data_IF_615903117261
#
_entry.id   IF_615903117261
#
_cell.length_a   1.000
_cell.length_b   1.000
_cell.length_c   1.000
_cell.angle_alpha   90.00
_cell.angle_beta   90.00
_cell.angle_gamma   90.00
#
_symmetry.space_group_name_H-M   'P 1'
#
loop_
_entity.id
_entity.type
_entity.pdbx_description
1 polymer ?
#
# COMPACT_ATOMS: atom_id res chain seq x y z
N UNK A 1 -6.17 -18.50 11.73
CA UNK A 1 -6.38 -16.88 11.49
C UNK A 1 -5.04 -16.75 11.08
N UNK A 2 -4.54 -15.13 10.36
CA UNK A 2 -3.70 -14.90 9.52
C UNK A 2 -3.11 -13.83 9.97
N UNK A 3 -1.92 -13.85 11.22
CA UNK A 3 -1.87 -12.34 11.25
C UNK A 3 -0.05 -11.80 9.92
N UNK A 4 -0.58 -10.41 9.55
CA UNK A 4 0.41 -9.95 8.35
C UNK A 4 0.91 -8.90 9.04
N UNK A 5 2.36 -9.02 8.79
CA UNK A 5 3.49 -8.36 9.22
C UNK A 5 4.10 -7.61 7.83
N UNK A 6 4.57 -5.85 7.49
CA UNK A 6 4.76 -5.16 6.54
C UNK A 6 6.39 -4.94 6.85
N UNK A 7 7.04 -5.42 6.53
CA UNK A 7 8.83 -5.01 7.25
C UNK A 7 8.92 -4.16 5.76
N UNK A 8 9.11 -2.56 6.05
CA UNK A 8 9.39 -1.43 5.42
C UNK A 8 11.43 -1.59 5.34
N UNK A 9 11.93 -2.34 6.40
CA UNK A 9 13.32 -2.26 6.50
C UNK A 9 14.33 -3.12 5.53
N UNK A 10 15.51 -3.84 6.48
CA UNK A 10 16.71 -4.65 5.59
C UNK A 10 16.11 -6.00 5.93
N UNK A 11 16.83 -6.69 4.50
CA UNK A 11 15.92 -8.41 4.72
C UNK A 11 16.07 -9.47 5.90
N UNK A 12 17.25 -8.82 6.99
CA UNK A 12 17.35 -9.75 7.89
C UNK A 12 16.37 -9.31 9.43
N UNK A 13 15.23 -7.99 9.20
CA UNK A 13 14.12 -7.87 9.82
C UNK A 13 12.97 -8.65 9.60
N UNK A 14 13.23 -9.15 8.21
CA UNK A 14 11.54 -10.20 8.38
C UNK A 14 11.72 -11.66 8.84
N UNK A 15 13.27 -12.32 9.22
CA UNK A 15 13.32 -13.07 9.56
C UNK A 15 13.36 -12.84 11.27
N UNK A 16 13.27 -12.18 11.59
CA UNK A 16 13.41 -11.64 12.69
C UNK A 16 11.96 -11.36 13.72
N UNK A 17 11.24 -10.51 12.67
CA UNK A 17 9.80 -10.32 12.67
C UNK A 17 9.65 -11.49 12.92
N UNK A 18 9.50 -12.45 12.11
CA UNK A 18 8.62 -13.75 11.56
C UNK A 18 8.85 -14.76 13.08
N UNK A 19 9.98 -14.54 13.41
CA UNK A 19 10.30 -15.67 14.77
C UNK A 19 9.52 -14.76 16.18
N UNK A 20 9.74 -13.39 16.15
CA UNK A 20 9.14 -13.18 17.32
C UNK A 20 7.55 -13.12 17.39
N UNK A 21 6.66 -13.01 15.89
CA UNK A 21 5.47 -13.69 15.75
C UNK A 21 5.24 -15.22 15.95
N UNK A 22 6.16 -15.86 15.98
CA UNK A 22 6.15 -17.34 16.01
C UNK A 22 6.19 -17.36 17.69
N UNK A 23 7.00 -16.72 18.28
CA UNK A 23 7.50 -16.45 19.80
C UNK A 23 6.19 -16.35 20.58
N UNK A 24 5.38 -14.88 19.92
CA UNK A 24 4.15 -14.43 20.62
C UNK A 24 3.52 -15.61 20.35
N UNK A 25 2.87 -16.11 18.87
CA UNK A 25 1.54 -17.13 19.13
C UNK A 25 2.02 -18.58 19.87
N UNK A 26 2.91 -18.74 19.98
CA UNK A 26 3.62 -19.94 20.63
C UNK A 26 2.69 -21.01 21.74
N UNK A 27 1.99 -19.64 22.22
CA UNK A 27 1.03 -20.00 23.60
C UNK A 27 -0.33 -19.82 23.07
N UNK A 28 -0.12 -19.27 21.65
CA UNK A 28 -1.91 -18.91 21.45
C UNK A 28 -2.68 -19.37 20.80
N UNK A 29 -1.90 -20.51 20.04
CA UNK A 29 -2.34 -21.51 19.02
C UNK A 29 -2.56 -21.18 17.65
N UNK A 30 -3.41 -21.97 16.47
CA UNK A 30 -3.20 -21.84 15.47
C UNK A 30 -3.20 -20.23 14.53
N UNK A 31 -1.90 -19.65 14.74
CA UNK A 31 -1.85 -18.57 14.10
C UNK A 31 -0.90 -18.88 13.06
N UNK A 32 -1.32 -18.00 11.87
CA UNK A 32 -0.19 -17.87 10.55
C UNK A 32 0.40 -16.76 10.56
N UNK A 33 2.07 -16.65 10.76
CA UNK A 33 2.52 -15.74 10.45
C UNK A 33 2.61 -15.21 8.97
N UNK A 34 2.66 -14.35 8.91
CA UNK A 34 2.86 -13.96 7.45
C UNK A 34 3.77 -12.56 7.39
N UNK A 35 4.75 -12.79 6.98
CA UNK A 35 5.58 -11.28 7.09
C UNK A 35 6.02 -11.12 5.52
N UNK A 36 5.92 -9.49 4.88
CA UNK A 36 5.87 -9.59 3.93
C UNK A 36 6.77 -7.99 3.50
N UNK A 37 7.90 -8.14 2.71
CA UNK A 37 9.16 -7.01 2.50
C UNK A 37 8.62 -6.01 1.47
N UNK A 38 8.60 -4.88 1.74
CA UNK A 38 8.46 -3.57 0.82
C UNK A 38 8.47 -4.26 -0.39
N UNK A 39 9.69 -4.66 -1.08
CA UNK A 39 9.56 -5.11 -2.28
C UNK A 39 9.05 -6.78 -2.25
N UNK A 40 8.00 -7.09 -1.84
CA UNK A 40 7.21 -7.99 -2.32
C UNK A 40 7.94 -9.40 -1.74
N UNK A 41 9.39 -9.79 -0.91
CA UNK A 41 9.10 -10.99 -0.48
C UNK A 41 8.64 -11.68 0.73
N UNK A 42 8.39 -12.70 0.63
CA UNK A 42 7.41 -13.31 1.65
C UNK A 42 8.27 -14.32 2.79
N UNK A 43 7.89 -14.86 3.90
CA UNK A 43 7.87 -15.69 5.03
C UNK A 43 7.11 -15.67 5.87
N UNK A 44 6.89 -16.75 5.85
CA UNK A 44 7.61 -18.16 4.76
C UNK A 44 7.63 -18.19 3.63
N UNK A 45 8.71 -18.44 2.77
CA UNK A 45 8.53 -18.63 1.39
C UNK A 45 7.05 -19.06 1.02
N UNK A 46 6.55 -18.66 -0.50
CA UNK A 46 5.77 -18.54 -1.51
C UNK A 46 5.25 -20.39 -1.46
N UNK A 47 6.07 -21.22 -1.53
CA UNK A 47 5.48 -22.77 -1.78
C UNK A 47 5.20 -22.89 -0.65
N UNK A 48 5.67 -22.32 0.90
CA UNK A 48 5.58 -23.10 2.35
C UNK A 48 4.57 -22.46 2.45
N UNK A 49 3.73 -21.20 2.40
CA UNK A 49 2.73 -20.58 2.74
C UNK A 49 1.61 -21.41 1.98
N UNK A 50 1.89 -22.05 0.52
CA UNK A 50 0.64 -22.86 -0.35
C UNK A 50 0.76 -24.35 0.44
N UNK A 51 2.01 -25.00 0.69
CA UNK A 51 1.89 -25.91 1.69
C UNK A 51 0.80 -25.87 2.97
N UNK A 52 1.33 -24.97 3.61
CA UNK A 52 0.75 -24.94 5.24
C UNK A 52 -1.05 -24.66 4.94
N UNK A 53 -1.26 -23.92 3.58
CA UNK A 53 -2.42 -23.51 3.57
C UNK A 53 -3.78 -24.68 2.44
N UNK A 54 -2.30 -25.09 2.21
CA UNK A 54 -3.30 -26.66 1.72
C UNK A 54 -3.91 -26.39 0.21
N UNK A 55 -3.34 -25.35 -0.21
CA UNK A 55 -4.07 -24.56 -1.92
C UNK A 55 -2.99 -25.08 -2.88
N UNK A 56 -3.97 -25.32 -3.81
CA UNK A 56 -2.90 -25.89 -5.31
C UNK A 56 -2.21 -24.82 -5.59
N UNK A 57 -1.27 -25.11 -7.08
CA UNK A 57 -0.64 -24.23 -7.14
C UNK A 57 -1.31 -23.54 -7.83
N UNK A 58 -2.40 -23.52 -8.87
CA UNK A 58 -3.34 -22.61 -9.27
C UNK A 58 -3.93 -21.54 -8.82
N UNK A 59 -4.83 -22.11 -7.70
CA UNK A 59 -5.14 -21.38 -6.99
C UNK A 59 -4.55 -19.99 -6.29
N UNK A 60 -3.31 -21.11 -6.31
CA UNK A 60 -1.76 -19.98 -5.23
C UNK A 60 -1.87 -18.96 -5.74
N UNK A 61 -1.19 -19.52 -7.65
CA UNK A 61 -0.62 -18.33 -8.57
C UNK A 61 -2.33 -17.24 -8.88
N UNK A 62 -3.32 -17.83 -8.95
CA UNK A 62 -4.56 -16.98 -9.26
C UNK A 62 -4.60 -16.18 -7.78
N UNK A 63 -4.78 -15.86 -6.58
CA UNK A 63 -4.54 -15.29 -5.80
C UNK A 63 -3.47 -14.65 -5.49
N UNK A 64 -2.46 -14.29 -5.60
CA UNK A 64 -1.33 -14.06 -5.66
C UNK A 64 -1.24 -12.55 -6.83
N UNK A 65 -1.77 -13.24 -7.81
CA UNK A 65 -2.17 -12.46 -8.92
C UNK A 65 -3.51 -11.11 -8.87
N UNK A 66 -4.49 -12.15 -7.63
CA UNK A 66 -5.53 -10.69 -7.23
C UNK A 66 -5.00 -10.34 -6.18
N UNK A 67 -4.36 -10.87 -5.28
CA UNK A 67 -3.32 -9.96 -4.17
C UNK A 67 -2.49 -8.51 -4.86
N UNK A 68 -1.75 -9.10 -6.00
CA UNK A 68 -0.84 -7.55 -6.85
C UNK A 68 -1.26 -6.69 -7.19
N UNK A 69 -2.71 -7.15 -7.64
CA UNK A 69 -4.08 -6.31 -8.46
C UNK A 69 -4.23 -5.39 -7.69
N UNK A 70 -4.71 -5.42 -6.39
CA UNK A 70 -5.47 -4.99 -5.53
C UNK A 70 -4.47 -4.17 -4.69
N UNK A 71 -3.09 -4.79 -4.53
CA UNK A 71 -2.32 -3.61 -3.73
C UNK A 71 -1.98 -2.65 -4.57
N UNK A 72 -1.70 -2.61 -5.57
CA UNK A 72 -1.37 -1.95 -7.06
C UNK A 72 -3.03 -0.65 -7.11
N UNK A 73 -4.04 -1.54 -7.33
CA UNK A 73 -5.22 -0.38 -7.31
C UNK A 73 -5.62 0.19 -6.06
N UNK A 74 -5.05 -0.39 -4.77
CA UNK A 74 -5.24 0.25 -3.71
C UNK A 74 -3.87 1.63 -3.25
N UNK A 75 -2.66 1.48 -4.05
CA UNK A 75 -1.49 2.32 -4.21
C UNK A 75 -1.82 3.45 -4.81
N UNK A 76 -2.65 3.27 -6.10
CA UNK A 76 -2.88 4.30 -7.17
C UNK A 76 -3.95 5.05 -6.61
N UNK A 77 -5.13 4.61 -5.75
CA UNK A 77 -6.14 5.25 -5.29
C UNK A 77 -5.56 6.31 -4.66
N UNK A 78 -4.55 5.75 -3.54
CA UNK A 78 -4.02 6.96 -2.10
C UNK A 78 -3.10 8.10 -3.32
N UNK A 79 -2.16 7.71 -4.42
CA UNK A 79 -1.55 8.43 -4.92
C UNK A 79 -2.60 9.42 -5.71
N UNK A 80 -3.35 8.93 -6.47
CA UNK A 80 -4.37 9.80 -6.95
C UNK A 80 -5.38 10.52 -6.14
N UNK A 81 -5.42 10.54 -4.49
CA UNK A 81 -5.77 10.92 -4.25
C UNK A 81 -5.21 12.30 -3.22
N UNK A 82 -3.90 11.74 -3.10
CA UNK A 82 -2.40 12.23 -2.88
C UNK A 82 -2.58 14.16 -3.86
N UNK A 83 -2.54 13.75 -5.47
CA UNK A 83 -2.68 14.54 -6.74
C UNK A 83 -3.78 14.98 -6.01
N UNK A 84 -4.63 15.04 -6.16
CA UNK A 84 -6.29 15.95 -6.29
C UNK A 84 -6.14 16.61 -5.01
N UNK A 85 -5.43 16.38 -3.90
CA UNK A 85 -5.19 17.35 -2.58
C UNK A 85 -4.61 18.62 -2.98
N UNK A 86 -3.43 18.22 -3.98
CA UNK A 86 -2.91 19.56 -4.32
C UNK A 86 -2.67 20.13 -5.79
N UNK A 87 -4.18 19.79 -5.92
CA UNK A 87 -4.99 20.51 -6.96
C UNK A 87 -5.62 21.58 -6.37
N UNK A 88 -5.15 22.80 -6.01
CA UNK A 88 -5.89 24.42 -5.57
C UNK A 88 -7.09 24.36 -6.36
N UNK A 89 -8.33 24.56 -6.28
CA UNK A 89 -9.46 24.71 -7.49
C UNK A 89 -8.94 25.79 -8.08
N UNK A 90 -8.90 26.05 -8.99
CA UNK A 90 -8.97 26.89 -9.71
C UNK A 90 -10.07 28.46 -9.66
N UNK A 91 -10.90 28.06 -8.86
CA UNK A 91 -12.22 28.59 -8.71
C UNK A 91 -12.06 29.25 -6.91
N UNK A 92 -10.56 29.23 -6.36
CA UNK A 92 -10.35 30.10 -5.23
C UNK A 92 -9.34 31.40 -5.24
N UNK A 93 -8.99 31.42 -6.48
CA UNK A 93 -8.76 32.57 -6.69
C UNK A 93 -9.70 33.46 -6.72
N UNK A 94 -9.96 34.56 -5.83
CA UNK A 94 -10.45 35.67 -6.12
C UNK A 94 -9.39 36.90 -6.77
N UNK A 95 -9.42 36.68 -7.82
CA UNK A 95 -8.89 37.99 -8.64
C UNK A 95 -9.33 39.07 -8.02
N UNK A 96 -8.95 40.17 -7.74
CA UNK A 96 -9.92 41.11 -7.79
C UNK A 96 -9.54 41.75 -9.05
N UNK A 97 -10.42 42.47 -9.40
CA UNK A 97 -10.78 42.62 -10.67
C UNK A 97 -10.09 44.01 -10.38
N UNK A 98 -8.79 44.13 -11.34
CA UNK A 98 -8.38 45.83 -11.03
C UNK A 98 -9.35 46.32 -12.03
N UNK A 99 -9.70 47.59 -11.99
CA UNK A 99 -10.54 48.63 -12.20
C UNK A 99 -9.50 49.30 -12.79
N UNK A 100 -9.60 48.66 -14.58
CA UNK A 100 -8.54 49.90 -15.32
C UNK A 100 -9.33 50.73 -15.73
N UNK A 101 -8.73 52.01 -15.02
CA UNK A 101 -9.46 53.23 -15.29
C UNK A 101 -8.86 53.63 -16.75
N UNK A 102 -9.72 53.15 -17.92
CA UNK A 102 -9.01 54.25 -19.27
C UNK A 102 -9.48 55.44 -19.40
N UNK A 103 -8.79 55.95 -19.53
CA UNK A 103 -8.29 57.37 -19.19
C UNK A 103 -8.55 57.85 -20.84
N UNK A 104 -9.05 58.00 -21.57
CA UNK A 104 -9.07 58.70 -23.33
C UNK A 104 -9.09 60.08 -22.91
N UNK A 105 -7.73 60.46 -24.08
CA UNK A 105 -8.17 62.35 -23.89
C UNK A 105 -9.01 62.41 -24.52
N UNK A 106 -9.66 63.63 -24.16
CA UNK A 106 -10.48 64.15 -25.28
C UNK A 106 -9.61 65.13 -26.06
N UNK A 107 -9.81 65.36 -27.26
CA UNK A 107 -9.31 66.11 -28.54
C UNK A 107 -7.61 67.50 -27.50
#
# INVERSE_FOLDING_TARGET
>A
MVDVVVCYDQPGSMENAYQRKIEKYSSLGRILPLVVGSLGSWNPRNEDIRSILGIDGRNWGAFRFKARLAAIQGSMEIVCAHFHHGATNPEDENIPLLHVETSFPVE
#
